data_IF_959002848590
#
_entry.id   IF_959002848590
#
_cell.length_a   1.000
_cell.length_b   1.000
_cell.length_c   1.000
_cell.angle_alpha   90.00
_cell.angle_beta   90.00
_cell.angle_gamma   90.00
#
_symmetry.space_group_name_H-M   'P 1'
#
loop_
_entity.id
_entity.type
_entity.pdbx_description
1 polymer ?
#
# COMPACT_ATOMS: atom_id res chain seq x y z
N UNK A 1 -6.78 -2.38 15.87
CA UNK A 1 -6.21 -1.83 14.48
C UNK A 1 -5.80 -2.65 13.47
N UNK A 2 -6.37 -2.33 12.80
CA UNK A 2 -6.59 -3.02 11.22
C UNK A 2 -5.34 -2.80 10.29
N UNK A 3 -4.88 -4.30 9.81
CA UNK A 3 -3.41 -4.13 8.83
C UNK A 3 -3.85 -4.71 7.39
N UNK A 4 -3.02 -4.31 6.51
CA UNK A 4 -3.45 -4.65 5.38
C UNK A 4 -2.16 -4.21 4.28
N UNK A 5 -2.15 -4.91 3.28
CA UNK A 5 -1.36 -4.81 2.12
C UNK A 5 -1.88 -5.22 0.71
N UNK A 6 -0.78 -4.51 0.26
CA UNK A 6 -1.19 -4.63 -1.02
C UNK A 6 0.32 -4.57 -2.04
N UNK A 7 0.02 -5.02 -3.19
CA UNK A 7 1.43 -5.02 -4.14
C UNK A 7 1.14 -4.37 -5.37
N UNK A 8 2.29 -3.69 -5.90
CA UNK A 8 2.28 -3.17 -7.59
C UNK A 8 3.56 -3.90 -8.30
N UNK A 9 3.62 -3.31 -9.37
CA UNK A 9 5.07 -3.71 -9.59
C UNK A 9 5.71 -2.18 -10.51
N UNK A 10 6.98 -2.11 -10.49
CA UNK A 10 7.53 -1.07 -11.36
C UNK A 10 7.87 -0.95 -12.66
N UNK A 11 7.69 -0.12 -13.41
CA UNK A 11 8.22 -0.23 -14.81
C UNK A 11 9.94 -0.55 -14.68
N UNK A 12 10.57 -1.87 -15.54
CA UNK A 12 11.57 -2.14 -15.40
C UNK A 12 12.77 -1.21 -16.12
N UNK A 13 13.03 -0.13 -15.32
CA UNK A 13 13.61 0.67 -16.05
C UNK A 13 14.72 1.21 -14.93
N UNK A 14 15.46 1.33 -14.75
CA UNK A 14 16.34 1.41 -13.59
C UNK A 14 16.68 3.01 -13.53
N UNK A 15 15.99 4.24 -14.43
CA UNK A 15 15.91 5.33 -14.15
C UNK A 15 14.81 5.72 -13.85
N UNK A 16 13.75 4.99 -13.97
CA UNK A 16 12.29 5.38 -13.23
C UNK A 16 12.44 4.39 -11.84
N UNK A 17 12.75 3.60 -11.77
CA UNK A 17 13.01 3.06 -10.07
C UNK A 17 13.88 4.22 -9.34
N UNK A 18 14.62 4.56 -9.87
CA UNK A 18 15.44 5.83 -9.30
C UNK A 18 14.54 7.09 -8.85
N UNK A 19 14.06 7.28 -9.87
CA UNK A 19 13.13 8.54 -9.98
C UNK A 19 12.01 8.46 -9.09
N UNK A 20 10.93 7.00 -8.62
CA UNK A 20 10.05 6.25 -7.86
C UNK A 20 10.71 6.71 -6.32
N UNK A 21 12.09 6.06 -6.21
CA UNK A 21 12.51 5.77 -4.67
C UNK A 21 12.99 7.51 -4.22
N UNK A 22 13.20 8.25 -5.29
CA UNK A 22 14.21 9.60 -4.89
C UNK A 22 12.41 10.29 -4.82
N UNK A 23 11.19 10.43 -5.60
CA UNK A 23 10.11 10.97 -5.10
C UNK A 23 9.60 10.91 -3.82
N UNK A 24 10.12 9.42 -3.06
CA UNK A 24 9.45 9.00 -2.13
C UNK A 24 10.19 9.46 -0.37
N UNK A 25 11.34 10.31 -1.12
CA UNK A 25 12.28 10.60 0.00
C UNK A 25 11.61 12.12 0.36
N UNK A 26 10.57 12.98 -0.12
CA UNK A 26 10.25 13.70 -0.36
C UNK A 26 8.73 13.92 -0.41
N UNK A 27 8.17 13.26 0.09
CA UNK A 27 6.39 12.98 -0.75
C UNK A 27 5.74 14.31 -0.39
N UNK A 28 5.00 14.84 -0.91
CA UNK A 28 3.98 16.43 -1.19
C UNK A 28 3.60 16.15 0.45
N UNK A 29 3.57 17.18 0.86
CA UNK A 29 2.88 17.20 2.51
C UNK A 29 1.66 16.97 2.51
N UNK A 30 0.72 17.76 1.25
CA UNK A 30 -0.66 17.27 1.32
C UNK A 30 -0.96 15.69 1.09
N UNK A 31 0.15 14.98 0.43
CA UNK A 31 -0.44 13.81 0.57
C UNK A 31 -0.35 13.08 1.67
N UNK A 32 0.88 13.14 2.93
CA UNK A 32 1.26 12.38 4.07
C UNK A 32 -0.22 13.39 5.06
N UNK A 33 -0.33 14.66 5.10
CA UNK A 33 -2.01 14.95 5.54
C UNK A 33 -3.36 14.18 5.10
N UNK A 34 -3.52 13.57 4.19
CA UNK A 34 -4.43 13.35 3.58
C UNK A 34 -4.47 11.81 3.43
N UNK A 35 -3.18 11.06 3.75
CA UNK A 35 -3.37 9.92 4.54
C UNK A 35 -3.66 9.51 5.61
N UNK A 36 -3.02 10.45 6.53
CA UNK A 36 -3.04 10.53 7.91
C UNK A 36 -4.88 11.02 8.14
N UNK A 37 -5.31 11.76 7.71
CA UNK A 37 -6.62 12.32 8.17
C UNK A 37 -7.39 11.08 7.18
N UNK A 38 -7.03 10.07 6.42
CA UNK A 38 -7.96 9.23 5.77
C UNK A 38 -7.77 8.11 7.08
N UNK A 39 -7.19 7.97 8.29
CA UNK A 39 -7.15 6.84 9.33
C UNK A 39 -5.54 5.95 9.06
N UNK A 40 -4.77 6.42 8.28
CA UNK A 40 -3.58 5.56 8.00
C UNK A 40 -2.72 6.22 9.38
N UNK A 41 -2.40 5.32 10.15
CA UNK A 41 -1.64 5.62 11.52
C UNK A 41 0.14 4.95 10.46
N UNK A 42 0.13 4.23 10.05
CA UNK A 42 1.85 3.73 9.66
C UNK A 42 1.88 3.24 8.06
N UNK A 43 2.10 3.65 7.33
CA UNK A 43 2.42 3.07 6.11
C UNK A 43 3.53 2.55 5.76
N UNK A 44 4.05 1.72 5.05
CA UNK A 44 5.52 1.07 4.86
C UNK A 44 5.61 0.71 2.97
N UNK A 45 6.21 1.23 2.46
CA UNK A 45 6.53 0.48 1.39
C UNK A 45 7.63 -0.24 0.80
N UNK A 46 8.12 -1.30 0.60
CA UNK A 46 9.44 -2.38 0.51
C UNK A 46 9.39 -2.15 -0.97
N UNK A 47 10.44 -2.22 -1.55
CA UNK A 47 11.16 -2.85 -3.17
C UNK A 47 11.86 -3.96 -2.57
N UNK A 48 11.60 -5.43 -4.03
CA UNK A 48 12.33 -6.02 -3.83
C UNK A 48 12.47 -5.96 -5.43
N UNK A 49 13.39 -6.15 -6.56
CA UNK A 49 13.36 -5.74 -7.87
C UNK A 49 12.83 -4.55 -8.42
N UNK A 50 11.30 -5.33 -8.98
CA UNK A 50 10.47 -4.24 -9.40
C UNK A 50 9.48 -4.51 -8.80
N UNK A 51 9.30 -4.77 -8.01
CA UNK A 51 8.06 -5.53 -6.80
C UNK A 51 8.29 -4.39 -5.95
N UNK A 52 6.92 -3.69 -5.70
CA UNK A 52 6.83 -3.00 -4.34
C UNK A 52 5.70 -3.82 -3.26
N UNK A 53 5.94 -3.76 -2.31
CA UNK A 53 5.38 -4.60 -1.66
C UNK A 53 4.29 -3.39 -0.40
N UNK A 54 3.42 -2.85 0.14
CA UNK A 54 2.92 -1.80 0.65
C UNK A 54 2.49 -2.46 1.85
N UNK A 55 2.57 -1.83 3.30
CA UNK A 55 2.16 -2.51 4.67
C UNK A 55 1.51 -1.16 5.48
N UNK A 56 0.07 -1.45 5.33
CA UNK A 56 -0.19 0.00 6.21
C UNK A 56 -1.58 -0.76 7.73
N UNK A 57 -1.26 0.47 8.64
CA UNK A 57 -2.37 0.11 9.58
C UNK A 57 -3.12 1.41 9.93
N UNK A 58 -4.00 1.39 10.38
CA UNK A 58 -5.53 1.83 10.50
C UNK A 58 -6.25 1.30 11.56
N UNK A 59 -6.98 2.33 12.20
CA UNK A 59 -7.75 2.04 12.98
C UNK A 59 -8.75 0.46 12.59
N UNK A 60 -9.41 0.30 13.77
CA UNK A 60 -9.87 -1.73 13.73
C UNK A 60 -11.62 -1.28 12.32
N UNK A 61 -12.36 -0.21 12.71
CA UNK A 61 -13.33 0.28 11.46
C UNK A 61 -12.80 0.64 9.84
N UNK A 62 -11.34 0.55 9.59
CA UNK A 62 -10.86 1.11 8.48
C UNK A 62 -11.26 -0.05 7.49
N UNK A 63 -11.50 1.18 6.59
CA UNK A 63 -12.05 0.20 5.25
C UNK A 63 -11.86 1.11 3.67
N UNK A 64 -10.43 0.86 3.36
CA UNK A 64 -9.86 1.29 2.27
C UNK A 64 -10.68 2.17 0.98
N UNK A 65 -11.60 0.78 0.93
CA UNK A 65 -13.14 1.48 -0.63
C UNK A 65 -13.66 2.87 0.17
N UNK A 66 -14.23 2.95 1.34
CA UNK A 66 -15.11 3.93 2.04
C UNK A 66 -13.87 5.29 2.20
N UNK A 67 -12.67 4.71 2.89
CA UNK A 67 -11.62 5.63 3.89
C UNK A 67 -11.05 6.34 2.71
N UNK A 68 -10.85 6.08 2.07
CA UNK A 68 -9.88 6.77 0.50
C UNK A 68 -10.67 7.73 -0.30
N UNK A 69 -11.49 7.74 0.06
CA UNK A 69 -12.64 8.57 -0.95
C UNK A 69 -12.28 10.25 -0.72
N UNK A 70 -12.15 10.61 0.71
CA UNK A 70 -11.37 11.72 0.94
C UNK A 70 -10.13 12.09 0.38
N UNK A 71 -9.30 11.36 0.21
CA UNK A 71 -8.12 11.56 -0.33
C UNK A 71 -7.95 11.37 -1.95
N UNK A 72 -8.64 10.72 -2.32
CA UNK A 72 -8.96 10.36 -3.42
C UNK A 72 -9.74 11.59 -4.39
N UNK A 73 -10.56 12.71 -3.64
CA UNK A 73 -11.06 14.01 -3.76
C UNK A 73 -10.30 15.03 -4.11
N UNK A 74 -8.71 14.75 -3.08
CA UNK A 74 -7.88 16.24 -3.40
C UNK A 74 -7.44 15.92 -4.23
N UNK A 75 -7.38 16.90 -5.09
CA UNK A 75 -6.27 17.60 -6.28
C UNK A 75 -5.07 17.24 -6.45
N UNK A 76 -4.20 17.67 -5.41
CA UNK A 76 -2.92 17.55 -5.20
C UNK A 76 -2.46 15.73 -5.07
N UNK A 77 -3.55 15.35 -4.11
CA UNK A 77 -3.54 13.78 -3.83
C UNK A 77 -3.87 12.98 -5.37
N UNK A 78 -4.58 13.60 -6.14
CA UNK A 78 -4.67 13.40 -8.08
C UNK A 78 -3.23 13.17 -8.54
N UNK A 79 -3.11 14.46 -8.46
CA UNK A 79 -1.38 14.59 -9.19
C UNK A 79 -0.76 14.06 -9.21
N UNK A 80 -0.44 13.06 -7.51
CA UNK A 80 0.77 12.62 -7.19
C UNK A 80 0.07 11.10 -7.58
N UNK A 81 -0.72 10.61 -7.58
CA UNK A 81 -1.53 9.46 -8.18
C UNK A 81 -0.78 9.09 -9.47
N UNK A 82 -1.39 10.57 -10.15
CA UNK A 82 -0.91 10.50 -11.71
C UNK A 82 0.96 10.62 -12.03
N UNK A 83 1.26 10.82 -11.16
CA UNK A 83 2.70 11.01 -11.82
C UNK A 83 3.38 9.32 -10.90
N UNK A 84 2.93 8.65 -9.68
CA UNK A 84 3.62 7.82 -9.37
C UNK A 84 2.85 6.64 -10.90
N UNK A 85 2.03 6.61 -10.91
CA UNK A 85 1.71 5.68 -12.20
C UNK A 85 2.49 5.52 -13.62
N UNK A 86 3.64 7.06 -13.65
CA UNK A 86 4.11 6.54 -14.60
C UNK A 86 5.56 5.83 -14.46
N UNK A 87 5.84 5.23 -13.22
CA UNK A 87 6.45 4.26 -12.69
C UNK A 87 6.10 3.26 -12.39
N UNK A 88 4.37 3.08 -12.74
CA UNK A 88 4.14 2.07 -11.88
C UNK A 88 3.30 1.24 -12.81
N UNK A 89 3.16 -0.75 -12.52
CA UNK A 89 2.06 -1.29 -13.71
C UNK A 89 1.64 -2.22 -12.72
N UNK A 90 0.40 -2.89 -12.77
CA UNK A 90 0.05 -3.75 -12.44
C UNK A 90 0.79 -5.10 -11.95
N UNK A 91 0.37 -5.94 -11.47
CA UNK A 91 1.66 -7.00 -10.60
C UNK A 91 0.69 -8.16 -11.61
N UNK A 92 1.46 -9.31 -12.26
CA UNK A 92 0.77 -10.43 -13.06
C UNK A 92 -0.31 -10.80 -12.50
N UNK A 93 -0.99 -10.94 -13.21
CA UNK A 93 -2.46 -12.04 -12.50
C UNK A 93 -3.12 -10.54 -11.54
N UNK A 94 -3.10 -9.64 -11.67
CA UNK A 94 -4.22 -8.09 -10.91
C UNK A 94 -5.32 -8.73 -11.69
N UNK A 95 -6.25 -8.23 -11.02
CA UNK A 95 -7.90 -8.23 -11.60
C UNK A 95 -7.70 -6.91 -12.23
N UNK A 96 -8.36 -7.01 -13.23
CA UNK A 96 -8.94 -6.37 -14.11
C UNK A 96 -9.25 -4.75 -13.65
N UNK A 97 -8.41 -3.66 -13.51
CA UNK A 97 -8.60 -2.17 -13.71
C UNK A 97 -8.17 -2.16 -12.13
N UNK A 98 -7.67 -2.80 -11.48
CA UNK A 98 -6.21 -3.21 -10.25
C UNK A 98 -5.22 -2.23 -10.68
N UNK A 99 -4.95 -1.76 -9.76
CA UNK A 99 -3.96 -0.82 -10.03
C UNK A 99 -2.47 -1.71 -8.95
N UNK A 100 -2.32 -0.59 -7.43
CA UNK A 100 -2.20 -1.33 -6.43
C UNK A 100 -3.54 -2.86 -6.04
N UNK A 101 -2.58 -3.78 -5.96
CA UNK A 101 -3.42 -4.61 -5.76
C UNK A 101 -3.59 -5.00 -4.14
N UNK A 102 -4.55 -5.64 -3.66
CA UNK A 102 -4.70 -6.20 -2.04
C UNK A 102 -4.67 -8.14 -1.77
N UNK A 103 -3.49 -7.74 -1.06
CA UNK A 103 -3.03 -8.96 -0.36
C UNK A 103 -3.76 -9.90 0.85
N UNK A 104 -4.26 -11.02 0.63
CA UNK A 104 -4.84 -11.64 1.52
C UNK A 104 -3.63 -12.07 2.88
N UNK A 105 -4.16 -11.81 3.92
CA UNK A 105 -3.78 -12.39 5.20
C UNK A 105 -3.76 -13.72 5.30
N UNK A 106 -2.34 -14.41 5.21
CA UNK A 106 -2.39 -15.30 5.67
C UNK A 106 -1.93 -16.28 7.10
N UNK A 107 -1.51 -15.26 7.45
CA UNK A 107 -0.92 -16.06 9.06
C UNK A 107 -0.44 -14.39 9.59
N UNK A 108 -0.99 -14.22 10.76
CA UNK A 108 -1.01 -13.41 12.06
C UNK A 108 -0.47 -14.01 13.35
N UNK A 109 0.93 -13.64 13.49
CA UNK A 109 1.33 -14.37 14.92
C UNK A 109 0.39 -13.77 16.04
N UNK A 110 0.02 -12.46 15.92
CA UNK A 110 -0.91 -12.14 17.24
C UNK A 110 -2.23 -12.58 17.11
N UNK A 111 -2.95 -13.08 16.46
CA UNK A 111 -4.13 -13.88 16.58
C UNK A 111 -4.17 -15.41 16.66
N UNK A 112 -2.99 -15.78 16.80
CA UNK A 112 -2.69 -17.17 16.89
C UNK A 112 -3.02 -16.92 18.53
N UNK A 113 -3.88 -18.48 18.83
CA UNK A 113 -4.09 -18.95 20.71
C UNK A 113 -2.03 -18.94 21.31
N UNK A 114 -2.27 -18.35 22.48
CA UNK A 114 -1.48 -18.57 23.19
C UNK A 114 -1.22 -19.92 23.27
N UNK A 115 -2.61 -21.09 23.43
CA UNK A 115 -2.05 -22.09 23.92
C UNK A 115 -1.53 -22.98 22.93
N UNK A 116 -0.47 -23.44 23.70
CA UNK A 116 0.17 -24.90 22.91
C UNK A 116 -0.67 -26.12 22.33
N UNK A 117 -1.94 -26.21 22.39
CA UNK A 117 -2.66 -27.35 21.83
C UNK A 117 -3.30 -26.78 20.26
N UNK A 118 -2.49 -25.34 19.99
CA UNK A 118 -2.41 -25.24 18.64
C UNK A 118 -1.60 -26.04 17.55
N UNK A 119 -1.84 -26.49 16.98
CA UNK A 119 -1.26 -27.81 16.29
C UNK A 119 -1.50 -27.02 15.09
N UNK A 120 -2.11 -25.92 14.17
CA UNK A 120 -2.36 -25.87 13.13
C UNK A 120 -1.59 -25.21 12.36
N UNK A 121 -0.98 -25.71 11.33
CA UNK A 121 0.26 -24.97 10.73
C UNK A 121 -0.08 -24.34 10.21
N UNK A 122 0.08 -23.19 9.81
CA UNK A 122 -0.11 -22.49 9.07
C UNK A 122 0.20 -22.23 7.74
#
# INVERSE_FOLDING_TARGET
>A
MRCFAQAIDLVDEPELIRAYEEHHRAVWPRVVESLRAAGISRMRIFRQGTRLFMYCEGPDGFDPARDYQQYARDPECRRWDELMRRFQRPVPGAPDGAWWTPMDLVFDLEACPCSATDSRSS
#
